data_IF_975276018917
#
_entry.id   IF_975276018917
#
_cell.length_a   1.000
_cell.length_b   1.000
_cell.length_c   1.000
_cell.angle_alpha   90.00
_cell.angle_beta   90.00
_cell.angle_gamma   90.00
#
_symmetry.space_group_name_H-M   'P 1'
#
loop_
_entity.id
_entity.type
_entity.pdbx_description
1 polymer ?
#
# COMPACT_ATOMS: atom_id res chain seq x y z
N UNK A 1 -1.55 -31.29 -12.35
CA UNK A 1 -0.77 -30.48 -11.37
C UNK A 1 -1.65 -28.73 -11.53
N UNK A 2 -2.52 -28.83 -10.90
CA UNK A 2 -3.83 -27.98 -11.24
C UNK A 2 -3.51 -26.70 -10.04
N UNK A 3 -2.30 -26.93 -9.28
CA UNK A 3 -1.57 -26.30 -8.22
C UNK A 3 -1.13 -25.20 -7.84
N UNK A 4 -0.42 -24.81 -9.45
CA UNK A 4 0.32 -23.60 -9.06
C UNK A 4 -0.32 -21.98 -10.03
N UNK A 5 -1.47 -22.27 -10.09
CA UNK A 5 -2.13 -20.95 -10.75
C UNK A 5 -3.22 -19.92 -9.26
N UNK A 6 -3.19 -20.50 -8.23
CA UNK A 6 -3.38 -20.50 -7.07
C UNK A 6 -3.04 -20.06 -6.25
N UNK A 7 -2.83 -18.44 -6.50
CA UNK A 7 -1.75 -17.49 -5.03
C UNK A 7 -0.79 -16.34 -5.55
N UNK A 8 -1.14 -16.07 -6.76
CA UNK A 8 -0.37 -14.60 -7.31
C UNK A 8 -1.02 -13.80 -7.70
N UNK A 9 -2.36 -13.90 -7.38
CA UNK A 9 -3.28 -12.10 -7.41
C UNK A 9 -2.54 -11.67 -6.48
N UNK A 10 -1.98 -10.73 -7.68
CA UNK A 10 -0.94 -9.78 -6.16
C UNK A 10 -2.38 -8.58 -6.58
N UNK A 11 -3.15 -8.55 -6.52
CA UNK A 11 -4.48 -7.76 -5.70
C UNK A 11 -3.84 -6.50 -5.52
N UNK A 12 -4.45 -5.54 -6.14
CA UNK A 12 -3.88 -4.01 -6.07
C UNK A 12 -3.91 -3.84 -4.54
N UNK A 13 -4.71 -4.28 -3.48
CA UNK A 13 -5.03 -3.66 -2.25
C UNK A 13 -3.84 -4.41 -1.36
N UNK A 14 -3.17 -5.59 -1.72
CA UNK A 14 -1.55 -6.44 -1.09
C UNK A 14 -0.50 -4.72 -1.68
N UNK A 15 -0.67 -4.36 -2.30
CA UNK A 15 0.51 -3.13 -2.93
C UNK A 15 0.57 -1.58 -2.15
N UNK A 16 -0.89 -1.58 -1.73
CA UNK A 16 -1.17 -0.49 -0.57
C UNK A 16 -0.48 -0.93 0.60
N UNK A 17 -1.03 -2.36 1.07
CA UNK A 17 -0.70 -2.40 2.77
C UNK A 17 0.45 -2.60 2.34
N UNK A 18 1.09 -2.79 1.59
CA UNK A 18 3.27 -2.74 1.55
C UNK A 18 3.45 -1.59 1.63
N UNK A 19 3.43 -0.74 0.96
CA UNK A 19 3.10 0.72 1.42
C UNK A 19 3.31 1.45 2.25
N UNK A 20 1.79 1.28 3.04
CA UNK A 20 1.32 1.32 4.17
C UNK A 20 2.53 1.32 5.28
N UNK A 21 2.94 -0.93 5.81
CA UNK A 21 3.53 -0.89 5.90
C UNK A 21 5.40 -0.25 6.07
N UNK A 22 5.61 -0.09 4.47
CA UNK A 22 6.64 0.64 4.35
C UNK A 22 6.91 1.95 5.23
N UNK A 23 5.58 2.83 5.10
CA UNK A 23 5.67 4.19 5.76
C UNK A 23 5.44 4.80 6.83
N UNK A 24 4.89 3.51 7.86
CA UNK A 24 4.66 3.08 9.01
C UNK A 24 6.32 2.50 9.60
N UNK A 25 6.89 2.63 8.95
CA UNK A 25 8.76 2.24 9.58
C UNK A 25 8.74 2.91 10.40
N UNK A 26 9.01 2.97 11.94
CA UNK A 26 9.79 4.31 12.69
C UNK A 26 10.75 3.17 13.17
N UNK A 27 11.54 4.04 13.31
CA UNK A 27 13.09 3.50 14.46
C UNK A 27 12.17 3.30 16.02
N UNK A 28 12.84 2.14 16.29
CA UNK A 28 12.45 1.45 17.81
C UNK A 28 13.40 2.01 18.09
N UNK A 29 13.20 1.87 20.19
CA UNK A 29 13.85 2.03 20.77
C UNK A 29 15.57 1.27 20.74
N UNK A 30 15.32 0.20 20.76
CA UNK A 30 16.03 -0.82 20.54
C UNK A 30 17.02 -0.84 19.45
N UNK A 31 16.26 -0.70 18.13
CA UNK A 31 17.20 -0.53 16.77
C UNK A 31 18.17 0.70 16.61
N UNK A 32 19.16 -0.31 15.95
CA UNK A 32 20.41 0.61 15.59
C UNK A 32 19.73 1.14 14.30
N UNK A 33 21.17 2.08 13.84
CA UNK A 33 20.42 2.79 12.67
C UNK A 33 20.62 1.78 11.13
N UNK A 34 21.74 1.17 11.47
CA UNK A 34 21.67 -0.21 10.51
C UNK A 34 20.71 -0.82 9.98
N UNK A 35 19.98 -1.58 11.23
CA UNK A 35 18.92 -2.38 11.73
C UNK A 35 17.55 -1.34 10.85
N UNK A 36 17.23 -0.17 11.41
CA UNK A 36 16.36 0.23 10.70
C UNK A 36 16.12 0.44 9.24
N UNK A 37 17.78 0.84 8.33
CA UNK A 37 17.89 0.76 6.82
C UNK A 37 18.02 -0.73 6.39
N UNK A 38 18.33 -1.59 7.01
CA UNK A 38 17.43 -3.37 6.51
C UNK A 38 16.01 -3.41 6.73
N UNK A 39 15.24 -3.08 7.59
CA UNK A 39 13.75 -3.00 7.75
C UNK A 39 13.13 -2.33 6.72
N UNK A 40 13.60 -0.70 6.38
CA UNK A 40 13.32 -0.09 4.95
C UNK A 40 13.46 -0.73 3.51
N UNK A 41 14.45 -1.38 3.73
CA UNK A 41 15.30 -2.16 2.21
C UNK A 41 14.25 -3.34 2.50
N UNK A 42 14.04 -4.00 3.41
CA UNK A 42 13.35 -4.97 3.24
C UNK A 42 11.49 -4.79 2.64
N UNK A 43 11.16 -3.90 3.51
CA UNK A 43 9.51 -3.64 2.70
C UNK A 43 9.65 -2.81 1.59
N UNK A 44 10.87 -2.11 1.04
CA UNK A 44 10.59 -1.76 -0.16
C UNK A 44 10.38 -2.53 -1.25
N UNK A 45 11.64 -3.87 -0.88
CA UNK A 45 11.72 -4.95 -1.63
C UNK A 45 10.27 -5.77 -1.89
N UNK A 46 9.49 -5.96 -0.69
CA UNK A 46 8.24 -6.41 -0.69
C UNK A 46 7.23 -5.35 -1.66
N UNK A 47 7.41 -4.30 -1.38
CA UNK A 47 6.12 -3.01 -2.39
C UNK A 47 7.25 -3.91 -3.72
N UNK A 48 8.21 -3.36 -4.40
CA UNK A 48 8.74 -3.84 -5.71
C UNK A 48 8.08 -5.75 -5.94
N UNK A 49 8.63 -6.54 -5.10
CA UNK A 49 8.10 -7.48 -5.37
C UNK A 49 6.11 -8.50 -6.28
N UNK A 50 5.73 -7.05 -5.34
CA UNK A 50 3.91 -6.78 -5.31
C UNK A 50 3.34 -6.70 -6.61
N UNK A 51 5.00 -5.43 -7.80
CA UNK A 51 4.21 -4.80 -9.09
C UNK A 51 3.74 -6.20 -9.85
N UNK A 52 3.15 -5.27 -10.74
CA UNK A 52 2.73 -6.56 -11.88
C UNK A 52 3.89 -6.04 -12.77
N UNK A 53 3.86 -7.16 -13.71
CA UNK A 53 4.97 -7.30 -14.65
C UNK A 53 4.82 -6.08 -16.03
N UNK A 54 3.35 -5.51 -15.89
CA UNK A 54 3.50 -3.87 -16.63
C UNK A 54 3.53 -2.88 -15.79
N UNK A 55 4.19 -2.56 -14.74
CA UNK A 55 4.54 -1.39 -14.02
C UNK A 55 5.27 -0.51 -14.73
N UNK A 56 4.95 0.84 -14.25
CA UNK A 56 5.17 1.86 -14.94
C UNK A 56 5.09 2.83 -14.00
N UNK A 57 6.40 4.08 -14.59
CA UNK A 57 6.32 5.55 -13.81
C UNK A 57 5.08 5.93 -13.37
N UNK A 58 3.85 6.34 -14.28
CA UNK A 58 3.16 6.47 -14.03
C UNK A 58 2.23 5.55 -13.55
N UNK A 59 2.01 4.47 -13.15
CA UNK A 59 1.45 3.16 -11.91
C UNK A 59 1.97 3.62 -10.81
N UNK A 60 3.09 4.55 -10.62
CA UNK A 60 4.02 4.38 -9.19
C UNK A 60 3.25 5.99 -8.84
N UNK A 61 3.11 6.84 -9.96
CA UNK A 61 2.52 8.19 -9.91
C UNK A 61 1.47 7.96 -9.03
N UNK A 62 0.62 7.33 -9.51
CA UNK A 62 -1.06 7.02 -9.53
C UNK A 62 -0.98 6.20 -8.05
N UNK A 63 -0.62 5.45 -7.94
CA UNK A 63 -0.72 4.60 -6.34
C UNK A 63 0.25 5.47 -4.91
N UNK A 64 1.27 6.41 -5.67
CA UNK A 64 1.52 7.65 -4.57
C UNK A 64 0.87 8.43 -3.97
N UNK A 65 -0.29 9.05 -5.37
CA UNK A 65 -0.96 9.91 -4.83
C UNK A 65 -2.23 9.68 -4.34
N UNK A 66 -2.77 8.42 -4.05
CA UNK A 66 -3.31 7.35 -3.90
C UNK A 66 -3.62 7.16 -2.23
N UNK A 67 -1.91 6.65 -2.00
CA UNK A 67 -1.69 6.68 -0.95
C UNK A 67 -1.41 8.43 0.09
N UNK A 68 -0.84 9.47 -0.63
CA UNK A 68 -1.36 10.23 -0.30
C UNK A 68 -2.39 11.07 0.35
N UNK A 69 -3.93 10.71 -0.63
CA UNK A 69 -4.71 10.71 -0.18
C UNK A 69 -5.36 9.86 1.27
N UNK A 70 -5.20 8.59 0.94
CA UNK A 70 -5.81 8.19 2.05
C UNK A 70 -4.73 8.64 4.22
N UNK A 71 -3.36 8.82 3.88
CA UNK A 71 -2.50 9.33 4.71
C UNK A 71 -3.36 10.09 5.63
N UNK A 72 -3.61 11.35 4.02
CA UNK A 72 -4.29 13.04 5.11
C UNK A 72 -5.52 12.65 5.40
N UNK A 73 -6.40 11.69 5.49
CA UNK A 73 -7.48 11.42 6.18
C UNK A 73 -7.15 11.42 7.60
N UNK A 74 -7.41 12.21 9.05
CA UNK A 74 -7.82 12.30 10.50
C UNK A 74 -8.41 10.96 10.53
N UNK A 75 -8.30 10.64 11.79
CA UNK A 75 -8.08 9.39 12.95
C UNK A 75 -9.88 9.10 13.02
N UNK A 76 -10.73 10.22 12.47
CA UNK A 76 -12.05 10.25 12.67
C UNK A 76 -12.36 9.50 11.31
N UNK A 77 -11.49 9.35 10.54
CA UNK A 77 -12.37 8.20 9.58
C UNK A 77 -11.37 6.94 9.19
N UNK A 78 -10.47 6.66 10.71
CA UNK A 78 -9.96 5.17 10.94
C UNK A 78 -10.93 3.70 9.89
N UNK A 79 -12.14 4.14 10.40
CA UNK A 79 -13.29 3.15 10.09
C UNK A 79 -13.62 2.88 8.55
N UNK A 80 -13.23 3.88 7.51
CA UNK A 80 -13.46 4.27 6.27
C UNK A 80 -11.87 4.20 5.53
N UNK A 81 -10.62 4.23 6.26
CA UNK A 81 -9.38 3.82 5.62
C UNK A 81 -9.22 2.79 5.64
N UNK A 82 -9.80 1.76 7.15
CA UNK A 82 -9.65 0.07 7.16
C UNK A 82 -10.78 -0.17 5.79
N UNK A 83 -11.48 0.01 5.55
CA UNK A 83 -13.23 -0.37 4.57
C UNK A 83 -11.96 -0.46 3.34
N UNK A 84 -11.36 0.84 3.06
CA UNK A 84 -10.63 1.32 1.69
C UNK A 84 -9.71 0.16 1.68
N UNK A 85 -8.82 0.11 2.48
CA UNK A 85 -7.67 -1.32 2.52
C UNK A 85 -8.28 -2.94 2.46
N UNK A 86 -9.64 -2.98 2.28
CA UNK A 86 -9.60 -4.12 1.98
C UNK A 86 -10.68 -4.62 0.32
N UNK A 87 -10.85 -3.29 -0.16
CA UNK A 87 -11.15 -3.28 -1.54
C UNK A 87 -9.55 -3.22 -2.19
N UNK A 88 -10.15 -4.18 -3.07
CA UNK A 88 -9.15 -5.24 -4.31
C UNK A 88 -8.44 -4.22 -5.14
N UNK A 89 -9.30 -3.16 -5.14
CA UNK A 89 -8.92 -1.89 -6.45
C UNK A 89 -8.50 -0.89 -5.59
N UNK A 90 -7.54 0.24 -5.74
CA UNK A 90 -7.10 1.77 -4.64
C UNK A 90 -6.41 2.16 -5.79
N UNK A 91 -7.21 2.53 -7.15
CA UNK A 91 -6.54 3.29 -7.92
C UNK A 91 -7.19 5.11 -7.30
N UNK A 92 -6.60 5.98 -7.85
CA UNK A 92 -6.99 7.67 -7.64
C UNK A 92 -8.71 7.69 -8.03
N UNK A 93 -9.07 7.33 -9.08
CA UNK A 93 -10.29 7.29 -9.24
C UNK A 93 -11.44 6.82 -8.12
N UNK A 94 -11.00 5.52 -7.75
CA UNK A 94 -12.06 4.69 -6.94
C UNK A 94 -11.95 5.51 -5.36
N UNK A 95 -10.67 5.92 -5.18
CA UNK A 95 -10.69 6.43 -3.73
C UNK A 95 -11.14 8.11 -4.09
N UNK A 96 -11.11 8.86 -5.34
CA UNK A 96 -12.08 9.96 -5.43
C UNK A 96 -13.26 9.69 -5.02
N UNK A 97 -13.68 8.87 -5.62
CA UNK A 97 -15.36 8.56 -6.06
C UNK A 97 -15.21 8.18 -4.05
N UNK A 98 -14.88 7.42 -3.61
CA UNK A 98 -15.27 6.82 -2.03
C UNK A 98 -15.26 7.84 -1.31
N UNK A 99 -14.41 9.01 -1.23
CA UNK A 99 -14.53 10.21 -0.27
C UNK A 99 -15.43 11.17 -0.41
N UNK A 100 -15.91 11.33 -1.99
CA UNK A 100 -17.11 12.08 -1.95
C UNK A 100 -18.73 11.20 -1.39
N UNK A 101 -18.09 10.16 -1.56
CA UNK A 101 -19.57 9.50 -1.14
C UNK A 101 -19.53 9.47 0.55
N UNK A 102 -18.05 9.24 1.25
CA UNK A 102 -18.37 9.61 2.76
C UNK A 102 -19.15 10.75 3.07
N UNK A 103 -18.92 11.66 2.61
CA UNK A 103 -19.29 13.45 2.97
C UNK A 103 -20.72 13.26 2.66
#
# INVERSE_FOLDING_TARGET
DKLLEVHMDKRPGTCFNAYDNLFSIQKRNNDSLPALVARVQAAMRDVINLRPASFTLATLDDELRAMAMIRALPSEFDAFTSSLMLHDKLDVASITQAFLTEE
#
